data_IF_408634780433
#
_entry.id   IF_408634780433
#
_cell.length_a   1.000
_cell.length_b   1.000
_cell.length_c   1.000
_cell.angle_alpha   90.00
_cell.angle_beta   90.00
_cell.angle_gamma   90.00
#
_symmetry.space_group_name_H-M   'P 1'
#
loop_
_entity.id
_entity.type
_entity.pdbx_description
1 polymer ?
#
# COMPACT_ATOMS: atom_id res chain seq x y z
N UNK A 1 -0.12 -23.62 29.78
CA UNK A 1 0.39 -22.39 30.69
C UNK A 1 1.85 -22.24 30.28
N UNK A 2 2.14 -21.26 29.72
CA UNK A 2 3.99 -20.10 30.09
C UNK A 2 3.30 -19.11 29.82
N UNK A 3 3.68 -18.41 30.44
CA UNK A 3 3.89 -17.10 30.50
C UNK A 3 4.92 -16.51 31.16
N UNK A 4 6.00 -16.47 29.95
CA UNK A 4 7.00 -16.27 30.52
C UNK A 4 7.61 -14.87 29.44
N UNK A 5 8.04 -13.60 29.76
CA UNK A 5 8.66 -12.77 28.75
C UNK A 5 8.20 -11.07 29.27
N UNK A 6 7.14 -10.71 29.68
CA UNK A 6 6.68 -9.30 29.94
C UNK A 6 7.39 -8.70 31.54
N UNK A 7 8.20 -9.41 32.29
CA UNK A 7 8.59 -8.95 33.51
C UNK A 7 9.98 -8.24 33.17
N UNK A 8 10.51 -8.60 32.76
CA UNK A 8 12.12 -7.81 32.82
C UNK A 8 11.92 -6.91 31.55
N UNK A 9 11.14 -6.69 30.30
CA UNK A 9 11.32 -5.47 29.47
C UNK A 9 10.77 -4.17 30.18
N UNK A 10 9.76 -4.48 31.68
CA UNK A 10 8.80 -3.20 32.07
C UNK A 10 9.97 -2.36 33.09
N UNK A 11 10.98 -3.77 33.91
CA UNK A 11 12.31 -2.94 34.36
C UNK A 11 13.26 -2.12 33.38
N UNK A 12 13.37 -2.18 32.80
CA UNK A 12 14.11 -0.90 31.66
C UNK A 12 13.90 -0.32 31.18
N UNK A 13 12.54 0.02 31.45
CA UNK A 13 11.74 1.64 31.04
C UNK A 13 11.54 2.26 32.36
N UNK A 14 11.76 1.80 33.40
CA UNK A 14 11.82 2.44 34.58
C UNK A 14 12.92 2.70 35.12
N UNK A 15 13.81 2.34 34.49
CA UNK A 15 15.25 2.98 35.36
C UNK A 15 15.81 4.16 34.03
N UNK A 16 15.14 4.49 33.14
CA UNK A 16 15.79 5.04 32.31
C UNK A 16 15.16 7.02 32.44
N UNK A 17 14.50 6.86 33.35
CA UNK A 17 13.56 8.35 33.43
C UNK A 17 13.89 8.89 34.84
N UNK A 18 14.88 8.68 35.10
CA UNK A 18 14.97 8.96 36.97
C UNK A 18 16.53 9.57 36.89
N UNK A 19 16.63 10.72 35.99
CA UNK A 19 17.93 11.36 36.38
C UNK A 19 17.40 13.14 35.99
N UNK A 20 17.68 14.00 37.06
CA UNK A 20 17.38 15.28 36.96
C UNK A 20 16.39 16.43 36.68
N UNK A 21 15.48 16.96 37.98
CA UNK A 21 14.70 17.63 38.07
C UNK A 21 15.58 18.44 39.51
N UNK A 22 16.39 19.82 39.93
CA UNK A 22 16.49 20.22 41.05
C UNK A 22 15.31 20.88 41.54
N UNK A 23 14.68 20.90 42.36
CA UNK A 23 14.01 21.66 43.65
C UNK A 23 14.27 23.02 44.13
N UNK A 24 13.37 24.08 43.37
CA UNK A 24 13.54 25.75 43.78
C UNK A 24 12.40 25.57 44.86
N UNK A 25 13.16 25.85 46.12
CA UNK A 25 12.37 26.48 47.40
C UNK A 25 11.95 27.82 47.23
N UNK A 26 11.23 28.46 47.52
CA UNK A 26 10.90 30.21 47.51
C UNK A 26 9.64 30.54 47.87
N UNK A 27 9.61 31.06 48.86
CA UNK A 27 8.83 32.40 49.72
C UNK A 27 7.86 33.03 48.84
N UNK A 28 6.91 33.50 49.66
CA UNK A 28 6.27 34.80 49.37
C UNK A 28 5.00 34.80 49.52
N UNK A 29 4.42 35.24 51.36
CA UNK A 29 3.87 36.70 51.80
C UNK A 29 2.17 37.15 50.97
N UNK A 30 1.44 37.15 51.93
CA UNK A 30 0.52 38.17 52.25
C UNK A 30 -1.01 38.43 51.46
N UNK A 31 -2.13 38.64 51.73
CA UNK A 31 -2.37 39.40 52.67
C UNK A 31 -3.68 39.19 53.76
N UNK A 32 -3.69 39.95 54.87
CA UNK A 32 -4.46 40.16 55.68
C UNK A 32 -5.22 41.38 55.54
N UNK A 33 -6.84 41.57 55.20
CA UNK A 33 -8.03 42.35 55.56
C UNK A 33 -9.17 41.59 56.11
N UNK A 34 -9.86 42.06 57.43
CA UNK A 34 -10.02 42.91 57.85
C UNK A 34 -11.24 43.88 57.48
N UNK A 35 -12.10 43.56 58.10
CA UNK A 35 -13.73 44.43 59.10
C UNK A 35 -14.93 43.47 59.46
N UNK A 36 -14.71 44.52 60.77
CA UNK A 36 -15.68 44.08 61.90
C UNK A 36 -17.24 44.87 61.55
N UNK A 37 -18.25 43.94 61.62
CA UNK A 37 -19.64 44.66 62.04
C UNK A 37 -20.30 44.04 63.29
N UNK A 38 -20.03 45.22 64.11
CA UNK A 38 -20.31 44.65 65.60
C UNK A 38 -22.13 45.13 65.69
N UNK A 39 -23.17 44.30 66.18
CA UNK A 39 -24.01 44.55 67.30
C UNK A 39 -25.65 45.36 66.92
N UNK A 40 -26.81 45.29 67.18
CA UNK A 40 -27.64 43.87 69.12
C UNK A 40 -28.55 43.97 68.78
N UNK A 41 -29.33 43.22 69.23
CA UNK A 41 -30.16 43.09 70.04
C UNK A 41 -31.70 43.05 69.41
N UNK A 42 -32.69 42.16 69.83
CA UNK A 42 -33.13 41.77 71.53
C UNK A 42 -34.38 40.87 71.43
N UNK A 43 -34.65 40.16 72.22
CA UNK A 43 -35.16 39.09 72.78
C UNK A 43 -36.57 38.05 72.96
N UNK A 44 -35.83 37.21 74.31
CA UNK A 44 -36.76 36.05 75.27
C UNK A 44 -37.86 35.31 74.90
N UNK A 45 -37.92 34.18 74.91
CA UNK A 45 -38.49 33.38 76.36
C UNK A 45 -38.93 31.88 75.88
N UNK A 46 -39.60 30.91 76.55
CA UNK A 46 -39.82 29.54 76.19
C UNK A 46 -41.00 28.93 76.97
N UNK A 47 -42.18 28.93 76.09
CA UNK A 47 -42.90 28.08 76.88
C UNK A 47 -43.59 26.82 76.47
N UNK A 48 -43.22 25.54 76.91
CA UNK A 48 -43.78 24.12 77.07
C UNK A 48 -45.07 23.86 76.59
N UNK A 49 -45.38 23.38 75.22
CA UNK A 49 -45.97 22.54 74.85
C UNK A 49 -45.78 21.17 74.66
N UNK A 50 -46.82 20.54 74.29
CA UNK A 50 -46.61 18.92 74.83
C UNK A 50 -45.92 17.93 73.68
N UNK A 51 -44.99 17.57 74.22
CA UNK A 51 -43.79 17.01 72.74
C UNK A 51 -44.44 16.06 71.71
N UNK A 52 -45.18 16.50 70.70
CA UNK A 52 -45.10 15.70 69.55
C UNK A 52 -43.88 14.82 69.12
N UNK A 53 -43.28 14.08 69.31
CA UNK A 53 -42.53 13.07 69.07
C UNK A 53 -42.82 13.11 67.72
N UNK A 54 -41.84 14.13 66.80
CA UNK A 54 -42.05 14.45 65.37
C UNK A 54 -40.57 13.22 65.39
N UNK A 55 -41.06 11.61 64.80
CA UNK A 55 -40.13 10.73 64.27
C UNK A 55 -38.70 11.23 63.64
N UNK A 56 -37.59 11.43 64.49
CA UNK A 56 -36.38 12.44 63.99
C UNK A 56 -35.62 11.41 62.49
N UNK A 57 -36.28 10.00 62.47
CA UNK A 57 -35.70 9.10 61.15
C UNK A 57 -36.46 9.93 60.19
N UNK A 58 -38.43 10.18 60.04
CA UNK A 58 -38.53 10.55 59.07
C UNK A 58 -37.95 11.71 58.55
N UNK A 59 -37.65 12.71 59.04
CA UNK A 59 -37.36 14.28 58.59
C UNK A 59 -36.07 13.93 58.46
N UNK A 60 -34.71 12.79 58.70
CA UNK A 60 -33.79 12.16 58.52
C UNK A 60 -34.11 11.60 56.84
N UNK A 61 -34.96 10.80 56.62
CA UNK A 61 -35.07 9.64 55.44
C UNK A 61 -35.76 11.38 54.17
N UNK A 62 -36.44 12.10 54.55
CA UNK A 62 -36.77 12.84 53.57
C UNK A 62 -35.65 14.01 53.34
N UNK A 63 -35.02 14.74 54.17
CA UNK A 63 -33.77 15.20 54.24
C UNK A 63 -32.86 14.31 53.32
N UNK A 64 -32.64 13.08 53.25
CA UNK A 64 -31.49 12.34 52.88
C UNK A 64 -32.39 11.94 51.12
N UNK A 65 -33.19 11.70 50.93
CA UNK A 65 -33.65 11.51 49.93
C UNK A 65 -34.06 12.83 48.77
N UNK A 66 -34.32 13.80 49.39
CA UNK A 66 -33.88 15.29 49.07
C UNK A 66 -32.41 15.87 48.64
N UNK A 67 -31.70 15.37 49.21
CA UNK A 67 -30.50 15.22 49.05
C UNK A 67 -29.83 14.43 47.81
N UNK A 68 -30.48 13.42 48.01
CA UNK A 68 -30.12 12.22 46.71
C UNK A 68 -30.76 12.65 45.45
N UNK A 69 -31.99 13.58 45.81
CA UNK A 69 -32.16 13.75 44.20
C UNK A 69 -31.36 15.07 43.47
N UNK A 70 -31.06 15.98 45.23
CA UNK A 70 -29.96 16.92 44.30
C UNK A 70 -28.89 16.64 43.67
N UNK A 71 -27.74 15.33 44.63
CA UNK A 71 -27.11 14.81 44.01
C UNK A 71 -26.92 13.95 42.58
N UNK A 72 -28.22 13.19 42.54
CA UNK A 72 -28.51 13.05 41.43
C UNK A 72 -28.70 14.04 39.98
N UNK A 73 -29.39 14.74 40.08
CA UNK A 73 -29.48 16.17 39.28
C UNK A 73 -27.95 16.59 39.19
N UNK A 74 -27.01 17.00 40.07
CA UNK A 74 -26.32 17.51 39.43
C UNK A 74 -25.14 16.36 38.79
N UNK A 75 -25.13 15.55 39.07
CA UNK A 75 -24.53 13.84 37.63
C UNK A 75 -25.09 13.98 36.83
N UNK A 76 -26.45 14.30 36.94
CA UNK A 76 -27.09 13.81 35.39
C UNK A 76 -26.34 15.67 34.36
N UNK A 77 -26.47 16.70 35.27
CA UNK A 77 -26.22 18.19 34.38
C UNK A 77 -25.04 17.99 34.58
N UNK A 78 -23.79 17.50 35.54
CA UNK A 78 -22.44 17.26 35.21
C UNK A 78 -22.44 16.22 34.07
N UNK A 79 -22.84 15.28 33.73
CA UNK A 79 -22.79 14.08 32.59
C UNK A 79 -23.51 15.18 31.82
N UNK A 80 -24.95 15.42 31.72
CA UNK A 80 -25.39 16.78 30.25
C UNK A 80 -23.82 17.38 30.02
N UNK A 81 -23.71 18.11 30.94
CA UNK A 81 -22.41 19.18 30.56
C UNK A 81 -21.54 18.37 29.94
N UNK A 82 -20.89 16.98 30.62
CA UNK A 82 -19.41 16.62 29.68
C UNK A 82 -20.02 15.64 28.35
N UNK A 83 -21.51 15.27 28.27
CA UNK A 83 -21.71 14.65 26.92
C UNK A 83 -21.67 16.19 25.82
N UNK A 84 -22.22 17.47 26.18
CA UNK A 84 -22.41 18.35 25.60
C UNK A 84 -20.91 19.20 25.41
N UNK A 85 -19.78 18.90 26.15
CA UNK A 85 -18.52 19.38 26.09
C UNK A 85 -17.67 18.33 25.19
N UNK A 86 -18.20 17.10 24.53
CA UNK A 86 -17.48 17.06 23.25
C UNK A 86 -17.66 17.92 22.68
N UNK A 87 -17.90 19.05 22.36
CA UNK A 87 -17.87 20.35 21.57
C UNK A 87 -18.23 21.56 21.37
N UNK A 88 -18.10 22.22 22.70
CA UNK A 88 -17.63 23.84 23.25
C UNK A 88 -16.64 23.86 23.71
N UNK A 89 -15.33 24.63 23.39
CA UNK A 89 -14.43 24.39 23.75
C UNK A 89 -14.12 25.91 24.58
N UNK A 90 -14.25 25.93 25.84
CA UNK A 90 -13.30 27.10 26.52
C UNK A 90 -11.66 27.24 26.43
N UNK A 91 -10.95 26.40 25.93
CA UNK A 91 -9.85 26.20 25.35
C UNK A 91 -9.69 25.86 24.55
N UNK A 92 -8.50 26.93 23.59
CA UNK A 92 -8.60 26.97 22.47
C UNK A 92 -7.98 25.44 21.78
N UNK A 93 -8.89 24.24 21.10
CA UNK A 93 -8.19 22.87 20.51
C UNK A 93 -7.40 23.81 19.44
N UNK A 94 -6.43 23.41 19.50
CA UNK A 94 -5.55 23.39 17.65
C UNK A 94 -6.28 22.15 16.66
N UNK A 95 -7.47 22.18 16.81
CA UNK A 95 -8.07 20.98 16.06
C UNK A 95 -9.70 21.71 15.32
N UNK A 96 -9.49 22.95 15.55
CA UNK A 96 -11.14 23.47 15.09
C UNK A 96 -10.43 23.92 13.75
N UNK A 97 -11.00 23.64 12.81
CA UNK A 97 -10.73 24.40 11.49
C UNK A 97 -11.54 25.50 11.28
N UNK A 98 -11.22 26.96 10.89
CA UNK A 98 -12.16 27.78 10.90
C UNK A 98 -12.74 27.98 10.08
N UNK A 99 -14.09 28.67 9.89
CA UNK A 99 -15.00 28.75 9.01
C UNK A 99 -14.79 29.03 7.56
N UNK A 100 -13.61 30.00 7.24
CA UNK A 100 -12.76 30.31 6.16
C UNK A 100 -12.22 29.20 5.94
N UNK A 101 -11.32 28.90 6.63
CA UNK A 101 -10.44 27.31 6.34
C UNK A 101 -11.03 26.02 5.81
N UNK A 102 -12.49 26.40 6.11
CA UNK A 102 -13.28 24.91 5.72
C UNK A 102 -13.52 25.25 4.43
N UNK A 103 -13.76 26.80 3.57
CA UNK A 103 -14.23 27.04 2.65
C UNK A 103 -12.75 26.93 1.47
N UNK A 104 -11.45 27.15 1.98
CA UNK A 104 -10.25 27.19 1.54
C UNK A 104 -9.92 25.81 1.36
N UNK A 105 -10.27 24.90 2.01
CA UNK A 105 -10.18 23.38 1.47
C UNK A 105 -11.04 23.00 0.94
N UNK A 106 -12.40 23.54 0.59
CA UNK A 106 -13.10 23.23 -0.35
C UNK A 106 -12.96 23.64 -1.82
N UNK A 107 -12.49 24.90 -2.24
CA UNK A 107 -11.81 25.03 -3.01
C UNK A 107 -10.70 24.45 -3.31
N UNK A 108 -9.59 24.20 -2.53
CA UNK A 108 -8.68 23.19 -3.02
C UNK A 108 -8.97 22.03 -3.07
N UNK A 109 -9.89 21.33 -2.52
CA UNK A 109 -10.00 19.89 -3.39
C UNK A 109 -11.10 19.74 -4.23
N UNK A 110 -11.83 21.07 -4.85
CA UNK A 110 -12.67 21.38 -6.00
C UNK A 110 -11.39 21.32 -7.35
N UNK A 111 -10.22 22.08 -6.97
CA UNK A 111 -9.23 22.06 -8.24
C UNK A 111 -8.24 21.15 -8.00
N UNK A 112 -8.29 20.30 -7.23
CA UNK A 112 -7.43 18.81 -7.11
C UNK A 112 -8.56 18.24 -7.59
N UNK A 113 -9.77 18.26 -7.96
CA UNK A 113 -10.78 17.33 -8.60
C UNK A 113 -10.71 17.39 -9.97
N UNK A 114 -10.86 18.58 -10.45
CA UNK A 114 -10.04 19.49 -11.92
C UNK A 114 -8.91 18.91 -12.42
N UNK A 115 -7.78 19.05 -11.83
CA UNK A 115 -6.98 18.68 -12.29
C UNK A 115 -6.83 16.99 -12.59
N UNK A 116 -7.24 16.20 -11.62
CA UNK A 116 -7.40 14.92 -11.31
C UNK A 116 -8.50 14.54 -12.92
N UNK A 117 -9.56 15.53 -13.37
CA UNK A 117 -10.34 15.26 -14.38
C UNK A 117 -9.71 15.77 -15.51
N UNK A 118 -8.62 16.15 -16.02
CA UNK A 118 -7.45 16.65 -16.72
C UNK A 118 -6.86 15.75 -16.84
N UNK A 119 -5.97 14.96 -16.04
CA UNK A 119 -5.13 13.74 -16.30
C UNK A 119 -6.36 12.65 -17.01
N UNK A 120 -7.06 12.70 -15.70
CA UNK A 120 -8.01 11.32 -16.57
C UNK A 120 -8.54 11.28 -18.19
N UNK A 121 -8.59 12.63 -18.80
CA UNK A 121 -9.02 13.23 -19.84
C UNK A 121 -7.86 12.88 -20.76
N UNK A 122 -6.96 13.19 -20.45
CA UNK A 122 -5.19 12.86 -21.07
C UNK A 122 -5.01 11.49 -21.22
N UNK A 123 -5.13 10.80 -20.15
CA UNK A 123 -4.66 9.40 -20.15
C UNK A 123 -5.87 8.70 -20.86
N UNK A 124 -6.85 8.71 -20.91
CA UNK A 124 -7.54 8.35 -21.84
C UNK A 124 -7.38 8.82 -23.51
N UNK A 125 -7.36 10.03 -23.67
CA UNK A 125 -6.48 10.25 -25.11
C UNK A 125 -5.61 9.16 -25.72
N UNK A 126 -4.52 9.21 -24.40
CA UNK A 126 -2.97 8.41 -24.85
C UNK A 126 -3.26 7.38 -24.61
N UNK A 127 -4.40 6.45 -23.89
CA UNK A 127 -5.13 5.05 -24.40
C UNK A 127 -5.45 4.86 -25.26
N UNK A 128 -6.56 6.21 -26.08
CA UNK A 128 -6.68 5.83 -27.50
C UNK A 128 -5.56 5.77 -28.27
N UNK A 129 -4.73 7.15 -28.53
CA UNK A 129 -3.44 6.95 -29.54
C UNK A 129 -2.64 5.68 -29.32
N UNK A 130 -2.67 4.85 -28.33
CA UNK A 130 -1.55 3.63 -28.28
C UNK A 130 -2.83 3.01 -29.13
N UNK A 131 -3.99 2.33 -28.76
CA UNK A 131 -5.14 1.67 -29.16
C UNK A 131 -5.04 1.85 -31.04
N UNK A 132 -4.88 2.81 -31.02
CA UNK A 132 -5.03 3.27 -32.80
C UNK A 132 -3.73 2.83 -33.43
N UNK A 133 -2.46 3.32 -32.63
CA UNK A 133 -1.05 3.00 -33.26
C UNK A 133 -0.98 1.34 -33.30
N UNK A 134 -1.52 0.59 -32.48
CA UNK A 134 -1.72 -0.62 -32.13
C UNK A 134 -2.52 -0.91 -33.77
N UNK A 135 -3.52 -0.67 -33.86
CA UNK A 135 -4.32 -1.20 -34.95
C UNK A 135 -4.24 -0.71 -36.14
N UNK A 136 -3.30 0.40 -36.84
CA UNK A 136 -2.61 0.21 -37.66
C UNK A 136 -1.09 -0.32 -37.60
N UNK A 137 -0.43 -0.57 -36.46
CA UNK A 137 0.60 -1.81 -36.79
C UNK A 137 0.24 -2.94 -36.95
N UNK A 138 -0.91 -3.34 -36.57
CA UNK A 138 -1.91 -4.60 -36.81
C UNK A 138 -2.54 -4.66 -38.25
N UNK A 139 -3.22 -3.78 -39.24
CA UNK A 139 -3.11 -3.61 -40.17
C UNK A 139 -2.11 -3.64 -41.25
N UNK A 140 -0.71 -3.00 -40.94
CA UNK A 140 0.30 -3.49 -41.44
C UNK A 140 1.03 -4.28 -41.70
N UNK A 141 0.45 -5.30 -40.27
CA UNK A 141 1.02 -6.66 -40.52
C UNK A 141 0.08 -7.20 -41.54
N UNK A 142 -1.25 -7.10 -41.60
CA UNK A 142 -2.05 -7.74 -41.98
C UNK A 142 -1.40 -8.31 -43.77
N UNK A 143 -1.33 -6.61 -44.36
CA UNK A 143 -0.54 -6.36 -45.78
C UNK A 143 0.37 -6.76 -45.84
N UNK A 144 1.27 -6.84 -45.02
CA UNK A 144 2.60 -7.93 -45.03
C UNK A 144 2.61 -9.16 -45.42
N UNK A 145 1.64 -9.71 -44.42
CA UNK A 145 1.04 -11.29 -44.42
C UNK A 145 0.50 -11.52 -46.05
N UNK A 146 -0.38 -10.66 -46.63
CA UNK A 146 -0.95 -11.11 -47.61
C UNK A 146 -0.41 -10.87 -48.97
N UNK A 147 0.70 -9.34 -48.99
CA UNK A 147 1.15 -9.74 -49.84
C UNK A 147 2.31 -11.08 -49.93
N UNK A 148 2.88 -11.15 -48.82
CA UNK A 148 3.86 -12.72 -48.49
C UNK A 148 2.84 -13.99 -48.77
N UNK A 149 1.36 -14.36 -48.77
CA UNK A 149 0.43 -14.96 -48.76
C UNK A 149 0.31 -15.21 -50.90
N UNK A 150 0.40 -14.18 -51.33
CA UNK A 150 0.10 -13.85 -52.61
C UNK A 150 1.18 -13.78 -53.46
N UNK A 151 2.88 -14.08 -52.81
CA UNK A 151 3.92 -14.40 -53.80
C UNK A 151 4.53 -12.79 -54.15
N UNK A 152 4.20 -11.71 -53.50
CA UNK A 152 4.87 -10.50 -54.17
C UNK A 152 5.86 -10.86 -52.50
N UNK A 153 6.98 -10.07 -53.63
CA UNK A 153 8.13 -9.30 -53.04
C UNK A 153 8.36 -8.09 -52.37
N UNK A 154 8.27 -8.11 -51.02
CA UNK A 154 8.55 -7.54 -49.45
C UNK A 154 9.43 -6.07 -50.52
N UNK A 155 9.51 -4.92 -50.22
CA UNK A 155 10.69 -4.36 -50.52
C UNK A 155 10.65 -3.40 -49.32
N UNK A 156 11.94 -2.83 -48.73
CA UNK A 156 11.43 -1.54 -47.68
C UNK A 156 11.43 0.00 -48.48
N UNK A 157 11.27 0.56 -47.62
CA UNK A 157 10.83 2.26 -48.66
C UNK A 157 12.08 2.71 -49.39
N UNK A 158 13.37 1.83 -49.75
CA UNK A 158 14.71 2.04 -50.02
C UNK A 158 13.92 1.21 -51.83
N UNK A 159 13.16 0.39 -51.85
CA UNK A 159 12.77 -0.61 -52.88
C UNK A 159 13.54 -1.33 -52.75
N UNK A 160 14.56 -1.63 -51.85
CA UNK A 160 15.78 -2.77 -51.64
C UNK A 160 14.69 -3.67 -50.83
N UNK A 161 14.42 -5.28 -51.98
CA UNK A 161 14.39 -6.55 -51.14
C UNK A 161 14.08 -7.28 -49.71
N UNK A 162 13.23 -7.56 -49.01
CA UNK A 162 13.48 -7.98 -47.67
C UNK A 162 13.91 -9.54 -47.95
N UNK A 163 15.02 -9.86 -47.60
CA UNK A 163 15.34 -10.89 -48.02
C UNK A 163 15.32 -12.38 -47.03
N UNK A 164 14.91 -11.71 -45.81
CA UNK A 164 14.77 -12.66 -44.35
C UNK A 164 13.12 -13.38 -44.32
N UNK A 165 11.93 -12.84 -45.25
CA UNK A 165 11.12 -12.51 -44.96
C UNK A 165 9.95 -14.03 -46.69
N UNK A 166 10.11 -14.96 -45.17
CA UNK A 166 9.31 -15.87 -46.44
C UNK A 166 8.27 -16.55 -45.98
N UNK A 167 7.40 -16.96 -46.67
CA UNK A 167 5.67 -17.96 -46.17
C UNK A 167 6.31 -19.19 -46.08
N UNK A 168 6.68 -19.84 -45.16
CA UNK A 168 6.57 -21.17 -45.08
C UNK A 168 5.82 -22.24 -45.80
N UNK A 169 4.82 -21.80 -45.53
CA UNK A 169 3.79 -22.73 -46.37
C UNK A 169 3.51 -23.11 -47.91
N UNK A 170 3.75 -21.67 -48.44
CA UNK A 170 4.19 -21.62 -49.65
C UNK A 170 5.45 -21.84 -50.39
N UNK A 171 6.87 -21.77 -49.42
CA UNK A 171 8.04 -22.51 -49.63
C UNK A 171 7.72 -24.02 -49.67
N UNK A 172 7.14 -24.67 -48.87
CA UNK A 172 6.87 -26.18 -48.90
C UNK A 172 6.02 -26.46 -50.04
N UNK A 173 5.02 -25.93 -50.34
CA UNK A 173 4.47 -26.01 -51.70
C UNK A 173 4.95 -25.83 -52.65
N UNK A 174 5.95 -25.28 -53.40
CA UNK A 174 6.96 -25.03 -53.98
C UNK A 174 7.44 -26.01 -53.75
N UNK A 175 8.13 -26.52 -52.87
CA UNK A 175 9.12 -27.74 -52.46
C UNK A 175 8.74 -28.95 -52.97
N UNK A 176 7.57 -29.55 -52.29
CA UNK A 176 6.65 -30.67 -52.77
C UNK A 176 6.34 -30.69 -54.39
N UNK A 177 5.83 -29.60 -54.73
CA UNK A 177 5.18 -29.41 -56.43
C UNK A 177 6.70 -29.93 -57.42
N UNK A 178 7.98 -29.57 -56.40
CA UNK A 178 9.57 -29.54 -57.32
C UNK A 178 9.26 -30.85 -56.83
N UNK A 179 9.71 -31.89 -55.56
CA UNK A 179 9.48 -32.91 -55.67
C UNK A 179 9.16 -34.08 -56.47
N UNK A 180 7.43 -33.59 -56.63
CA UNK A 180 7.12 -34.01 -57.87
C UNK A 180 7.13 -34.56 -59.24
N UNK A 181 7.20 -32.73 -59.47
CA UNK A 181 8.18 -32.35 -60.65
C UNK A 181 9.72 -33.13 -61.20
N UNK A 182 10.48 -33.34 -60.15
CA UNK A 182 11.71 -33.59 -60.40
C UNK A 182 11.60 -35.30 -60.55
N UNK A 183 10.67 -35.90 -59.89
CA UNK A 183 10.45 -37.66 -60.30
C UNK A 183 9.90 -37.92 -61.63
N UNK A 184 9.96 -36.84 -62.87
CA UNK A 184 9.56 -36.84 -63.77
C UNK A 184 10.85 -36.90 -64.50
N UNK A 185 11.87 -36.19 -64.27
CA UNK A 185 13.11 -35.98 -64.57
C UNK A 185 13.94 -36.42 -63.73
N UNK A 186 15.22 -37.42 -64.73
CA UNK A 186 16.52 -38.15 -64.16
C UNK A 186 17.34 -37.54 -63.57
N UNK A 187 17.59 -37.83 -62.03
CA UNK A 187 18.72 -36.73 -61.48
C UNK A 187 19.67 -36.44 -61.89
N UNK A 188 19.78 -35.16 -62.82
CA UNK A 188 21.55 -34.80 -62.73
C UNK A 188 22.18 -34.27 -61.62
N UNK A 189 23.18 -35.09 -61.60
CA UNK A 189 24.24 -34.66 -60.35
C UNK A 189 25.57 -33.70 -61.01
N UNK A 190 24.58 -32.55 -60.46
CA UNK A 190 26.05 -31.63 -60.53
C UNK A 190 25.82 -30.28 -59.54
N UNK A 191 26.49 -30.55 -58.11
CA UNK A 191 27.63 -29.70 -57.71
C UNK A 191 26.61 -27.70 -57.52
N UNK A 192 26.32 -28.07 -56.29
CA UNK A 192 26.11 -26.20 -55.64
C UNK A 192 26.90 -26.17 -54.22
N UNK A 193 27.91 -26.29 -54.05
CA UNK A 193 28.44 -25.83 -53.12
C UNK A 193 28.28 -23.92 -52.67
N UNK A 194 26.87 -24.72 -51.63
CA UNK A 194 26.97 -23.11 -50.69
C UNK A 194 28.22 -22.96 -50.06
N UNK A 195 28.62 -21.73 -50.15
CA UNK A 195 29.66 -20.90 -49.29
C UNK A 195 28.65 -20.83 -48.19
N UNK A 196 28.91 -20.93 -46.76
CA UNK A 196 28.44 -20.48 -45.57
C UNK A 196 29.73 -19.78 -45.19
N UNK A 197 29.54 -18.27 -45.00
CA UNK A 197 30.11 -17.26 -44.45
C UNK A 197 29.91 -17.94 -42.78
N UNK A 198 30.60 -18.82 -42.04
CA UNK A 198 30.62 -18.71 -40.59
C UNK A 198 31.78 -17.73 -40.25
N UNK A 199 31.22 -16.71 -39.64
CA UNK A 199 32.49 -16.05 -38.94
C UNK A 199 33.23 -16.74 -38.06
N UNK A 200 34.40 -16.95 -38.55
CA UNK A 200 35.89 -17.89 -37.89
C UNK A 200 36.01 -17.12 -36.74
N UNK A 201 35.90 -18.55 -35.76
CA UNK A 201 36.68 -18.98 -33.98
C UNK A 201 37.81 -17.62 -34.01
N UNK A 202 37.65 -16.12 -33.40
CA UNK A 202 38.80 -15.33 -33.06
C UNK A 202 39.09 -15.84 -31.77
N UNK A 203 40.12 -16.87 -31.72
CA UNK A 203 41.21 -17.29 -30.62
C UNK A 203 41.58 -16.24 -29.50
N UNK A 204 41.48 -15.25 -29.73
CA UNK A 204 41.93 -13.52 -29.23
C UNK A 204 40.96 -12.60 -28.62
N UNK A 205 39.17 -13.04 -28.79
CA UNK A 205 38.16 -12.53 -28.88
C UNK A 205 38.24 -12.70 -27.43
N UNK A 206 37.52 -11.63 -26.44
CA UNK A 206 37.73 -11.35 -24.87
C UNK A 206 36.58 -12.59 -24.68
N UNK A 207 37.31 -14.36 -24.14
CA UNK A 207 35.95 -14.85 -23.91
C UNK A 207 35.01 -14.55 -22.50
N UNK A 208 34.14 -14.85 -22.38
CA UNK A 208 33.13 -13.90 -21.83
C UNK A 208 33.33 -15.40 -20.29
N UNK A 209 34.11 -14.27 -19.48
CA UNK A 209 34.14 -15.04 -17.86
C UNK A 209 32.89 -15.55 -17.33
N UNK A 210 31.93 -15.25 -17.36
CA UNK A 210 30.68 -15.22 -16.46
C UNK A 210 29.70 -15.87 -17.55
N UNK A 211 28.71 -17.06 -17.18
CA UNK A 211 27.37 -17.38 -17.80
C UNK A 211 27.28 -18.56 -18.18
N UNK A 212 26.34 -18.59 -18.13
CA UNK A 212 26.10 -19.96 -18.38
C UNK A 212 26.07 -21.40 -19.40
N UNK A 213 27.16 -20.45 -20.77
CA UNK A 213 28.01 -20.65 -21.87
C UNK A 213 29.22 -21.26 -21.35
N UNK A 214 29.54 -21.12 -20.34
CA UNK A 214 30.97 -21.06 -19.54
C UNK A 214 31.28 -22.19 -18.69
N UNK A 215 30.24 -22.79 -18.21
CA UNK A 215 30.90 -23.81 -17.34
C UNK A 215 30.71 -25.20 -18.49
N UNK A 216 32.79 -25.40 -18.65
CA UNK A 216 32.57 -26.96 -19.57
C UNK A 216 32.85 -27.66 -18.40
N UNK A 217 31.80 -28.67 -19.13
CA UNK A 217 31.23 -29.77 -18.49
C UNK A 217 32.45 -30.97 -18.07
N UNK A 218 32.95 -31.86 -17.31
CA UNK A 218 33.88 -32.62 -17.56
C UNK A 218 33.95 -33.52 -18.46
N UNK A 219 34.90 -34.08 -19.61
CA UNK A 219 34.66 -34.93 -20.54
C UNK A 219 34.42 -36.26 -19.92
N UNK A 220 34.34 -36.90 -18.99
CA UNK A 220 34.10 -38.39 -18.48
C UNK A 220 31.96 -38.18 -18.11
N UNK A 221 31.65 -38.82 -18.48
CA UNK A 221 30.16 -39.37 -18.66
C UNK A 221 29.47 -38.94 -16.99
N UNK A 222 30.30 -39.94 -16.35
CA UNK A 222 29.36 -40.13 -14.57
C UNK A 222 29.71 -38.86 -14.51
N UNK A 223 30.70 -38.38 -14.01
CA UNK A 223 31.21 -36.78 -13.65
C UNK A 223 30.78 -35.71 -13.98
N UNK A 224 29.92 -35.50 -15.56
CA UNK A 224 29.00 -34.57 -16.04
C UNK A 224 27.71 -35.20 -15.97
N UNK A 225 27.45 -36.15 -15.38
CA UNK A 225 25.91 -35.89 -15.17
C UNK A 225 25.62 -35.63 -13.71
N UNK A 226 26.71 -35.98 -12.61
CA UNK A 226 26.69 -35.24 -11.15
C UNK A 226 26.59 -33.86 -11.50
N UNK A 227 27.66 -32.97 -12.11
CA UNK A 227 27.84 -31.74 -12.25
C UNK A 227 26.27 -31.62 -12.93
N UNK A 228 25.75 -31.70 -13.92
CA UNK A 228 24.40 -31.38 -14.52
C UNK A 228 22.97 -31.83 -13.09
N UNK A 229 23.30 -32.81 -12.55
CA UNK A 229 22.18 -32.95 -11.27
C UNK A 229 22.52 -32.19 -10.35
N UNK A 230 23.55 -31.30 -9.84
CA UNK A 230 23.91 -30.87 -8.91
C UNK A 230 23.76 -29.28 -9.04
N UNK A 231 23.50 -28.83 -10.66
CA UNK A 231 23.17 -27.35 -11.25
C UNK A 231 21.82 -27.22 -11.73
N UNK A 232 20.63 -28.78 -11.63
CA UNK A 232 19.72 -28.98 -11.36
C UNK A 232 18.64 -28.33 -10.29
N UNK A 233 19.78 -28.86 -9.19
CA UNK A 233 19.30 -29.11 -7.84
C UNK A 233 19.34 -27.71 -7.47
N UNK A 234 20.66 -27.02 -7.45
CA UNK A 234 20.74 -25.08 -7.25
C UNK A 234 19.60 -24.64 -8.34
N UNK A 235 18.94 -24.79 -9.34
CA UNK A 235 18.26 -24.55 -9.92
C UNK A 235 16.93 -24.56 -8.78
N UNK A 236 16.61 -25.75 -8.88
CA UNK A 236 15.14 -25.89 -7.72
C UNK A 236 15.38 -25.31 -6.98
N UNK A 237 16.08 -25.22 -5.90
CA UNK A 237 16.57 -24.75 -4.97
C UNK A 237 16.40 -23.12 -5.15
N UNK A 238 16.95 -22.28 -6.00
CA UNK A 238 16.62 -20.80 -6.59
C UNK A 238 15.34 -20.70 -6.84
N UNK A 239 14.52 -21.68 -7.21
CA UNK A 239 13.02 -20.85 -7.85
C UNK A 239 12.24 -21.54 -6.66
N UNK A 240 12.78 -22.48 -5.62
CA UNK A 240 11.71 -22.30 -4.59
C UNK A 240 12.04 -21.07 -3.69
N UNK A 241 13.68 -20.28 -3.28
CA UNK A 241 13.72 -19.17 -2.63
C UNK A 241 13.03 -18.03 -3.00
N UNK A 242 12.91 -17.62 -4.61
CA UNK A 242 12.41 -17.52 -5.35
C UNK A 242 10.37 -17.04 -5.14
N UNK A 243 10.11 -17.91 -5.56
CA UNK A 243 8.69 -18.53 -5.18
C UNK A 243 8.32 -18.21 -3.32
N UNK A 244 9.06 -18.29 -2.23
CA UNK A 244 8.85 -17.64 -0.82
C UNK A 244 8.52 -16.60 -0.90
N UNK A 245 9.86 -15.70 -1.23
CA UNK A 245 10.22 -14.41 -1.46
C UNK A 245 8.89 -13.47 -1.99
N UNK A 246 8.28 -14.10 -3.52
CA UNK A 246 7.59 -13.18 -4.48
C UNK A 246 6.17 -13.89 -2.96
N UNK A 247 5.79 -14.90 -2.45
CA UNK A 247 4.82 -14.91 -1.49
C UNK A 247 4.91 -13.70 -0.34
N UNK A 248 6.20 -13.68 0.42
CA UNK A 248 6.34 -12.66 1.40
C UNK A 248 5.88 -11.27 0.76
N UNK A 249 6.75 -11.13 -0.20
CA UNK A 249 6.40 -9.79 -0.97
C UNK A 249 4.91 -9.11 -0.86
N UNK A 250 4.09 -10.44 -1.20
CA UNK A 250 2.67 -10.57 -1.60
C UNK A 250 1.99 -10.35 -0.43
N UNK A 251 2.48 -11.30 0.62
CA UNK A 251 1.91 -11.11 1.96
C UNK A 251 1.38 -9.59 2.43
N UNK A 252 3.29 -9.19 2.26
CA UNK A 252 3.45 -7.45 2.85
C UNK A 252 2.85 -6.56 2.21
N UNK A 253 2.56 -6.69 1.16
CA UNK A 253 1.22 -5.66 0.63
C UNK A 253 0.06 -6.01 0.42
N UNK A 254 -0.33 -6.97 1.19
CA UNK A 254 -1.68 -7.29 1.52
C UNK A 254 -1.95 -6.57 2.45
N UNK A 255 -0.91 -6.87 3.44
CA UNK A 255 -1.01 -6.45 4.89
C UNK A 255 -0.80 -4.97 4.84
N UNK A 256 -0.18 -3.94 4.59
CA UNK A 256 0.21 -2.61 3.83
C UNK A 256 -1.26 -2.23 3.69
N UNK A 257 -1.59 -3.00 2.89
CA UNK A 257 -3.43 -2.47 1.72
C UNK A 257 -4.31 -2.50 2.84
N UNK A 258 -4.56 -3.62 3.73
CA UNK A 258 -5.42 -4.04 4.88
C UNK A 258 -5.26 -2.83 6.29
N UNK A 259 -3.94 -2.58 6.58
CA UNK A 259 -3.68 -1.68 7.22
C UNK A 259 -3.75 -0.50 6.89
N UNK A 260 -4.33 -0.10 6.18
CA UNK A 260 -4.44 1.14 4.88
C UNK A 260 -6.63 1.11 5.04
N UNK A 261 -6.98 0.27 4.57
CA UNK A 261 -8.22 -0.18 4.52
C UNK A 261 -8.74 -0.21 6.07
N UNK A 262 -8.36 -0.63 7.11
CA UNK A 262 -8.54 -0.09 8.76
C UNK A 262 -8.35 1.19 9.00
N UNK A 263 -7.59 1.95 8.67
CA UNK A 263 -7.58 3.64 8.40
C UNK A 263 -8.63 4.03 8.02
N UNK A 264 -8.77 3.75 6.66
CA UNK A 264 -9.98 4.29 5.56
C UNK A 264 -11.14 4.30 6.78
N UNK A 265 -11.80 3.40 7.10
CA UNK A 265 -12.54 2.82 7.85
C UNK A 265 -12.73 3.84 9.11
N UNK A 266 -11.52 4.18 9.44
CA UNK A 266 -12.07 4.59 11.00
C UNK A 266 -12.07 6.14 10.65
N UNK A 267 -11.72 6.39 9.80
CA UNK A 267 -11.85 7.98 9.41
C UNK A 267 -13.09 7.99 8.19
N UNK A 268 -13.94 6.72 8.14
CA UNK A 268 -15.57 6.89 7.24
C UNK A 268 -15.21 7.03 6.17
N UNK A 269 -14.32 6.78 5.83
CA UNK A 269 -14.16 6.08 4.10
C UNK A 269 -14.32 4.65 3.95
N UNK A 270 -15.05 4.76 2.59
CA UNK A 270 -15.11 3.56 1.70
C UNK A 270 -14.06 3.02 1.78
N UNK A 271 -13.99 1.18 1.59
CA UNK A 271 -12.92 0.50 1.69
C UNK A 271 -12.38 0.88 -0.02
N UNK A 272 -11.10 0.64 0.04
CA UNK A 272 -10.58 1.34 -1.35
C UNK A 272 -10.19 -0.41 -1.98
N UNK A 273 -10.54 -0.83 -3.50
CA UNK A 273 -10.52 -1.69 -3.71
C UNK A 273 -9.37 -2.04 -4.59
N UNK A 274 -8.61 -3.31 -4.73
CA UNK A 274 -7.39 -3.74 -5.12
C UNK A 274 -7.30 -3.57 -6.71
#
# INVERSE_FOLDING_TARGET
>A
MATFGSSEFAKRIADDFREETPSTSGDGQEELAGEKFEEKQDDETPTHGPKQIRISEQSSILGLKSELIKRKTEINATKQQNLDKEYTGGRRSILTVKKDEKVSMQKAAFERSQRISQYERELRREEQERMEMMGKKLKEKEVVYEALKSGQVLTYQDNSPVDFMVDFALKKKLEEEKYHGEKEKEPSTSNLKRKHDAEHYDPDEEQRVYGVSHKKFSADEETRQRQLQELLDMTKKTDVTRRKEMEEARKKQLAKHEKLNRLRIKNGLERGFL
#
